data_IF_699708632558
#
_entry.id   IF_699708632558
#
_cell.length_a   1.000
_cell.length_b   1.000
_cell.length_c   1.000
_cell.angle_alpha   90.00
_cell.angle_beta   90.00
_cell.angle_gamma   90.00
#
_symmetry.space_group_name_H-M   'P 1'
#
loop_
_entity.id
_entity.type
_entity.pdbx_description
1 polymer ?
#
# COMPACT_ATOMS: atom_id res chain seq x y z
N UNK A 1 -1.55 -45.82 -0.88
CA UNK A 1 -2.45 -46.54 -1.98
C UNK A 1 -1.35 -46.93 -3.17
N UNK A 2 -1.09 -48.64 -3.12
CA UNK A 2 -0.18 -48.85 -3.81
C UNK A 2 -0.38 -48.87 -5.71
N UNK A 3 0.00 -47.91 -6.21
CA UNK A 3 -0.56 -47.82 -7.77
C UNK A 3 0.63 -49.25 -8.66
N UNK A 4 0.08 -49.71 -8.87
CA UNK A 4 1.04 -51.00 -9.47
C UNK A 4 0.76 -52.48 -9.53
N UNK A 5 -0.59 -52.96 -8.73
CA UNK A 5 -1.50 -54.28 -8.83
C UNK A 5 -2.52 -54.55 -10.07
N UNK A 6 -1.73 -56.09 -10.76
CA UNK A 6 -3.11 -56.58 -11.46
C UNK A 6 -3.65 -57.41 -10.83
N UNK A 7 -5.04 -56.29 -11.08
CA UNK A 7 -6.46 -57.51 -10.55
C UNK A 7 -6.81 -58.05 -11.58
N UNK A 8 -7.10 -59.19 -11.25
CA UNK A 8 -8.29 -59.80 -12.36
C UNK A 8 -9.76 -60.37 -11.14
N UNK A 9 -10.43 -59.82 -12.00
CA UNK A 9 -11.99 -59.84 -11.19
C UNK A 9 -12.83 -60.60 -11.85
N UNK A 10 -13.65 -61.31 -11.91
CA UNK A 10 -14.61 -62.43 -12.77
C UNK A 10 -16.06 -61.98 -11.84
N UNK A 11 -17.03 -60.97 -13.14
CA UNK A 11 -18.61 -60.80 -12.87
C UNK A 11 -19.55 -61.34 -13.73
N UNK A 12 -20.67 -61.68 -13.22
CA UNK A 12 -21.59 -62.06 -13.86
C UNK A 12 -22.47 -61.05 -15.12
N UNK A 13 -21.77 -60.10 -14.86
CA UNK A 13 -22.54 -58.88 -15.77
C UNK A 13 -21.20 -57.84 -16.37
N UNK A 14 -21.29 -57.91 -17.14
CA UNK A 14 -20.21 -57.12 -18.17
C UNK A 14 -20.79 -55.18 -18.12
N UNK A 15 -20.07 -54.69 -17.10
CA UNK A 15 -19.97 -53.27 -17.24
C UNK A 15 -18.82 -52.31 -18.23
N UNK A 16 -19.42 -51.65 -19.41
CA UNK A 16 -18.65 -50.77 -19.82
C UNK A 16 -17.81 -50.05 -18.70
N UNK A 17 -16.43 -50.21 -19.21
CA UNK A 17 -15.35 -49.27 -18.40
C UNK A 17 -14.43 -48.76 -19.54
N UNK A 18 -14.02 -47.33 -19.59
CA UNK A 18 -12.89 -46.46 -20.68
C UNK A 18 -12.05 -46.47 -19.91
N UNK A 19 -10.74 -47.02 -20.58
CA UNK A 19 -9.44 -46.31 -19.60
C UNK A 19 -9.45 -44.95 -18.75
N UNK A 20 -9.26 -44.50 -17.96
CA UNK A 20 -9.47 -43.54 -17.46
C UNK A 20 -10.49 -43.86 -15.96
N UNK A 21 -11.24 -44.72 -16.19
CA UNK A 21 -12.60 -44.89 -15.29
C UNK A 21 -11.95 -45.36 -14.19
N UNK A 22 -12.24 -44.93 -12.70
CA UNK A 22 -11.92 -45.01 -11.48
C UNK A 22 -12.98 -46.28 -11.22
N UNK A 23 -12.40 -47.48 -10.77
CA UNK A 23 -12.97 -48.80 -10.26
C UNK A 23 -13.18 -48.78 -8.83
N UNK A 24 -14.13 -49.07 -7.99
CA UNK A 24 -14.43 -49.35 -6.50
C UNK A 24 -14.53 -51.24 -6.40
N UNK A 25 -13.33 -52.00 -6.81
CA UNK A 25 -13.38 -53.03 -5.98
C UNK A 25 -13.47 -53.32 -4.64
N UNK A 26 -14.92 -54.36 -4.23
CA UNK A 26 -14.86 -54.79 -3.59
C UNK A 26 -14.70 -56.49 -3.54
N UNK A 27 -14.63 -57.02 -2.27
CA UNK A 27 -15.06 -58.87 -1.66
C UNK A 27 -15.26 -59.33 -2.42
N UNK A 28 -16.62 -58.57 -3.05
CA UNK A 28 -17.32 -59.76 -3.92
C UNK A 28 -18.31 -59.02 -4.99
N UNK A 29 -17.84 -57.14 -5.47
CA UNK A 29 -18.66 -56.70 -6.27
C UNK A 29 -17.63 -56.00 -6.95
N UNK A 30 -18.02 -54.87 -8.07
CA UNK A 30 -17.18 -53.87 -8.27
C UNK A 30 -17.97 -52.94 -8.80
N UNK A 31 -17.76 -51.16 -8.70
CA UNK A 31 -18.58 -50.32 -9.13
C UNK A 31 -17.69 -49.23 -9.96
N UNK A 32 -18.23 -48.86 -11.17
CA UNK A 32 -17.68 -47.78 -11.41
C UNK A 32 -18.01 -46.45 -10.55
N UNK A 33 -16.84 -45.92 -10.40
CA UNK A 33 -16.86 -44.58 -9.47
C UNK A 33 -17.54 -43.25 -10.11
N UNK A 34 -18.83 -42.79 -9.47
CA UNK A 34 -19.35 -41.26 -10.58
C UNK A 34 -17.98 -40.40 -10.56
N UNK A 35 -18.06 -39.58 -11.39
CA UNK A 35 -16.66 -38.62 -11.48
C UNK A 35 -16.71 -37.49 -10.14
N UNK A 36 -17.87 -36.82 -9.85
CA UNK A 36 -18.13 -36.18 -8.77
C UNK A 36 -17.70 -36.97 -7.67
N UNK A 37 -17.13 -38.31 -6.73
CA UNK A 37 -17.06 -38.65 -5.76
C UNK A 37 -15.30 -39.20 -5.84
N UNK A 38 -14.76 -38.86 -7.07
CA UNK A 38 -13.52 -39.25 -7.20
C UNK A 38 -12.23 -37.78 -7.23
N UNK A 39 -11.95 -36.92 -6.09
CA UNK A 39 -11.35 -35.72 -6.35
C UNK A 39 -9.88 -35.61 -7.40
N UNK A 40 -10.51 -35.49 -9.06
CA UNK A 40 -9.05 -35.08 -9.80
C UNK A 40 -8.65 -33.62 -9.53
N UNK A 41 -7.27 -33.83 -8.90
CA UNK A 41 -6.50 -32.61 -8.92
C UNK A 41 -6.32 -31.89 -10.35
N UNK A 42 -7.45 -31.24 -10.58
CA UNK A 42 -6.80 -30.61 -11.96
C UNK A 42 -5.82 -29.45 -11.31
N UNK A 43 -4.39 -29.29 -12.12
CA UNK A 43 -3.67 -28.25 -11.96
C UNK A 43 -3.31 -27.32 -13.34
N UNK A 44 -3.11 -25.88 -13.00
CA UNK A 44 -2.73 -25.14 -14.04
C UNK A 44 -0.99 -25.24 -14.31
N UNK A 45 -0.60 -25.42 -15.52
CA UNK A 45 0.92 -24.74 -16.10
C UNK A 45 0.48 -24.21 -17.01
N UNK A 46 2.30 -23.67 -17.68
CA UNK A 46 2.38 -22.97 -18.64
C UNK A 46 2.73 -24.09 -19.42
N UNK A 47 2.89 -24.53 -20.95
CA UNK A 47 3.81 -24.97 -21.82
C UNK A 47 4.68 -24.59 -22.12
N UNK A 48 5.77 -24.96 -21.63
CA UNK A 48 7.48 -24.46 -22.04
C UNK A 48 7.73 -25.31 -23.13
N UNK A 49 7.53 -26.82 -23.78
CA UNK A 49 7.84 -27.26 -24.62
C UNK A 49 7.42 -28.62 -25.12
N UNK A 50 6.94 -28.48 -26.54
CA UNK A 50 5.73 -29.57 -27.12
C UNK A 50 7.24 -30.78 -27.43
N UNK A 51 6.98 -31.57 -27.20
CA UNK A 51 7.69 -33.16 -27.92
C UNK A 51 7.10 -33.66 -28.41
N UNK A 52 7.32 -34.65 -29.48
CA UNK A 52 6.44 -36.17 -29.44
C UNK A 52 5.85 -36.69 -28.75
N UNK A 53 6.63 -37.24 -27.33
CA UNK A 53 6.58 -37.88 -26.30
C UNK A 53 5.40 -37.59 -25.00
N UNK A 54 5.18 -35.89 -25.33
CA UNK A 54 4.50 -35.35 -24.29
C UNK A 54 4.60 -33.45 -24.11
N UNK A 55 4.40 -32.81 -22.89
CA UNK A 55 4.05 -31.69 -22.97
C UNK A 55 4.63 -31.25 -21.77
N UNK A 56 6.02 -30.54 -21.55
CA UNK A 56 6.96 -29.69 -20.48
C UNK A 56 5.91 -28.62 -20.08
N UNK A 57 5.32 -28.77 -18.97
CA UNK A 57 4.77 -27.51 -18.03
C UNK A 57 5.60 -26.96 -16.93
N UNK A 58 5.30 -25.79 -16.92
CA UNK A 58 5.76 -24.89 -15.67
C UNK A 58 4.49 -24.91 -14.79
N UNK A 59 5.26 -25.29 -13.53
CA UNK A 59 3.72 -25.09 -12.32
C UNK A 59 4.28 -24.27 -11.38
N UNK A 60 3.73 -24.03 -10.27
CA UNK A 60 3.62 -23.24 -9.43
C UNK A 60 4.82 -23.70 -8.05
N UNK A 61 4.83 -25.55 -8.42
CA UNK A 61 5.40 -26.13 -7.80
C UNK A 61 6.92 -26.92 -8.52
N UNK A 62 6.94 -26.26 -10.00
CA UNK A 62 8.25 -26.40 -10.60
C UNK A 62 7.89 -26.79 -12.00
N UNK A 63 8.77 -27.52 -12.58
CA UNK A 63 8.59 -28.47 -13.85
C UNK A 63 7.93 -29.72 -13.91
N UNK A 64 7.45 -29.77 -14.41
CA UNK A 64 6.49 -31.31 -14.76
C UNK A 64 6.60 -31.48 -16.02
N UNK A 65 6.69 -32.98 -16.46
CA UNK A 65 6.09 -33.34 -18.03
C UNK A 65 5.21 -34.42 -17.97
N UNK A 66 4.55 -34.54 -18.99
CA UNK A 66 3.52 -35.22 -18.93
C UNK A 66 3.41 -35.98 -20.61
N UNK A 67 3.85 -37.17 -20.14
CA UNK A 67 3.68 -38.16 -21.37
C UNK A 67 2.86 -38.51 -22.15
N UNK A 68 1.67 -37.91 -21.59
CA UNK A 68 0.55 -38.34 -22.35
C UNK A 68 -0.03 -37.02 -23.48
N UNK A 69 -0.63 -36.96 -24.63
CA UNK A 69 -0.87 -36.37 -25.43
C UNK A 69 -2.97 -36.31 -25.04
N UNK A 70 -3.15 -34.76 -25.33
CA UNK A 70 -4.71 -34.83 -25.26
C UNK A 70 -5.64 -35.68 -26.05
N UNK A 71 -6.44 -36.22 -25.44
CA UNK A 71 -7.74 -37.16 -26.34
C UNK A 71 -8.25 -35.87 -26.82
N UNK A 72 -8.43 -34.74 -27.10
CA UNK A 72 -8.97 -34.19 -28.08
C UNK A 72 -7.40 -33.51 -28.93
N UNK A 73 -8.08 -33.21 -30.17
CA UNK A 73 -7.43 -32.15 -31.00
C UNK A 73 -7.20 -30.64 -30.09
N UNK A 74 -6.27 -30.61 -28.91
CA UNK A 74 -5.76 -29.34 -28.65
C UNK A 74 -4.91 -28.46 -29.62
N UNK A 75 -4.82 -27.26 -29.70
CA UNK A 75 -3.63 -26.84 -30.72
C UNK A 75 -3.18 -25.91 -29.94
N UNK A 76 -1.87 -27.14 -28.98
CA UNK A 76 -0.86 -26.78 -28.27
C UNK A 76 0.24 -25.57 -28.70
N UNK A 77 0.69 -24.58 -28.06
CA UNK A 77 2.07 -23.40 -28.24
C UNK A 77 2.97 -23.83 -27.36
N UNK A 78 3.70 -23.26 -27.34
CA UNK A 78 4.93 -22.93 -26.57
C UNK A 78 3.95 -21.34 -25.64
N UNK A 79 3.98 -21.13 -24.37
CA UNK A 79 3.47 -20.01 -23.71
C UNK A 79 1.54 -20.21 -23.55
N UNK A 80 1.37 -20.95 -23.95
CA UNK A 80 -0.07 -21.69 -23.42
C UNK A 80 -0.06 -21.70 -21.42
N UNK A 81 -1.33 -21.21 -21.52
CA UNK A 81 -1.54 -21.58 -19.98
C UNK A 81 -2.67 -22.70 -20.09
N UNK A 82 -2.62 -23.52 -19.85
CA UNK A 82 -3.37 -25.20 -19.77
C UNK A 82 -3.66 -25.64 -18.03
N UNK A 83 -5.08 -26.07 -18.46
CA UNK A 83 -5.67 -26.96 -17.56
C UNK A 83 -5.18 -28.59 -17.75
N UNK A 84 -4.84 -29.47 -16.86
CA UNK A 84 -4.04 -30.49 -16.80
C UNK A 84 -4.59 -31.63 -15.50
N UNK A 85 -4.38 -32.72 -15.74
CA UNK A 85 -4.00 -33.54 -14.47
C UNK A 85 -3.58 -34.73 -15.56
N UNK A 86 -2.88 -36.12 -14.35
CA UNK A 86 -1.61 -37.27 -14.56
C UNK A 86 -2.46 -37.46 -15.26
N UNK A 87 -3.56 -37.84 -15.13
CA UNK A 87 -4.57 -39.05 -15.79
C UNK A 87 -5.08 -39.12 -17.47
N UNK A 88 -5.49 -38.14 -17.63
CA UNK A 88 -5.62 -37.39 -19.28
C UNK A 88 -5.00 -36.45 -19.83
N UNK A 89 -3.65 -35.94 -19.54
CA UNK A 89 -2.89 -35.13 -19.64
C UNK A 89 -3.78 -33.49 -19.79
N UNK A 90 -2.94 -32.66 -20.98
CA UNK A 90 -3.26 -31.16 -20.91
C UNK A 90 -4.83 -31.35 -21.55
N UNK A 91 -6.09 -30.85 -20.37
CA UNK A 91 -7.43 -31.00 -20.87
C UNK A 91 -8.06 -29.76 -21.37
N UNK A 92 -7.59 -28.53 -21.33
CA UNK A 92 -8.04 -27.33 -22.14
C UNK A 92 -6.72 -26.71 -22.15
N UNK A 93 -6.65 -26.10 -23.36
CA UNK A 93 -6.37 -23.91 -23.24
C UNK A 93 -7.05 -23.43 -22.63
N UNK A 94 -6.49 -22.78 -20.89
CA UNK A 94 -7.14 -21.89 -20.07
C UNK A 94 -6.60 -20.23 -20.84
N UNK A 95 -5.70 -20.32 -21.36
CA UNK A 95 -5.00 -18.84 -22.14
C UNK A 95 -4.21 -19.22 -23.20
N UNK A 96 -4.14 -18.17 -24.34
CA UNK A 96 -2.94 -18.52 -25.09
C UNK A 96 -1.82 -17.76 -24.80
N UNK A 97 -1.29 -16.88 -23.45
CA UNK A 97 -0.64 -16.40 -23.27
C UNK A 97 -0.34 -17.41 -21.95
N UNK A 98 1.15 -16.85 -21.18
CA UNK A 98 1.00 -17.20 -20.05
C UNK A 98 0.57 -16.01 -18.97
N UNK A 99 -0.07 -17.26 -18.10
CA UNK A 99 -0.77 -16.67 -17.12
C UNK A 99 -0.04 -17.27 -15.61
N UNK A 100 0.67 -16.08 -15.08
CA UNK A 100 1.49 -16.59 -14.46
C UNK A 100 0.46 -16.09 -13.11
N UNK A 101 1.00 -16.44 -11.65
CA UNK A 101 0.50 -15.77 -11.18
C UNK A 101 0.34 -14.45 -10.60
N UNK A 102 1.77 -14.04 -11.23
CA UNK A 102 1.93 -12.46 -11.13
C UNK A 102 2.00 -12.07 -13.17
N UNK A 103 1.08 -12.38 -13.35
CA UNK A 103 0.87 -12.16 -15.08
C UNK A 103 -0.64 -11.88 -15.08
N UNK A 104 -1.68 -12.01 -14.42
CA UNK A 104 -2.66 -11.65 -15.35
C UNK A 104 -3.79 -10.56 -14.88
N UNK A 105 -3.33 -9.34 -15.53
CA UNK A 105 -4.66 -8.36 -15.79
C UNK A 105 -4.84 -7.57 -14.33
N UNK A 106 -4.10 -7.38 -13.31
CA UNK A 106 -4.14 -6.92 -11.95
C UNK A 106 -3.38 -5.48 -12.17
N UNK A 107 -2.58 -5.20 -13.68
CA UNK A 107 -1.15 -4.09 -13.84
C UNK A 107 -1.77 -2.90 -13.22
N UNK A 108 -3.47 -2.59 -13.94
CA UNK A 108 -4.26 -0.95 -13.28
C UNK A 108 -4.86 -1.33 -12.15
N UNK A 109 -5.13 -2.39 -11.29
CA UNK A 109 -5.58 -2.68 -10.00
C UNK A 109 -4.53 -2.22 -8.80
N UNK A 110 -3.36 -3.08 -9.31
CA UNK A 110 -2.08 -2.09 -8.24
C UNK A 110 -1.97 -1.22 -7.78
N UNK A 111 -2.20 -0.43 -8.90
CA UNK A 111 -1.72 0.69 -9.15
C UNK A 111 -2.75 2.42 -7.88
N UNK A 112 -4.17 1.49 -8.41
CA UNK A 112 -5.21 2.35 -7.83
C UNK A 112 -5.17 2.39 -6.43
N UNK A 113 -4.36 1.32 -5.83
CA UNK A 113 -4.36 1.27 -4.60
C UNK A 113 -3.50 2.12 -3.70
N UNK A 114 -2.51 2.78 -4.42
CA UNK A 114 -1.53 3.35 -3.97
C UNK A 114 -2.03 5.02 -4.21
N UNK A 115 -2.79 5.37 -5.44
CA UNK A 115 -3.91 6.39 -6.10
C UNK A 115 -4.36 6.93 -5.39
N UNK A 116 -4.25 8.06 -4.83
CA UNK A 116 -5.13 9.02 -3.80
C UNK A 116 -6.63 9.45 -4.80
N UNK A 117 -7.38 9.35 -4.92
CA UNK A 117 -8.62 10.63 -5.82
C UNK A 117 -8.81 11.33 -4.94
N UNK A 118 -8.27 12.30 -5.49
CA UNK A 118 -8.70 13.97 -5.03
C UNK A 118 -9.82 14.55 -5.99
N UNK A 119 -11.01 14.94 -4.88
CA UNK A 119 -11.75 16.07 -5.66
C UNK A 119 -10.85 17.32 -6.06
N UNK A 120 -10.80 18.36 -6.96
CA UNK A 120 -10.43 19.29 -7.36
C UNK A 120 -11.09 20.45 -7.24
N UNK A 121 -11.92 20.68 -6.53
CA UNK A 121 -13.40 21.54 -6.23
C UNK A 121 -12.90 21.47 -4.75
N UNK A 122 -12.89 20.51 -3.73
CA UNK A 122 -13.05 20.63 -2.65
C UNK A 122 -12.05 19.77 -1.73
N UNK A 123 -10.83 19.65 -2.34
CA UNK A 123 -9.68 19.04 -1.85
C UNK A 123 -9.38 19.79 -0.66
N UNK A 124 -8.31 19.62 0.21
CA UNK A 124 -7.78 19.74 1.15
C UNK A 124 -6.79 21.51 0.85
N UNK A 125 -7.06 22.58 1.52
CA UNK A 125 -6.36 23.64 1.30
C UNK A 125 -5.28 24.06 2.40
N UNK A 126 -4.62 24.95 1.77
CA UNK A 126 -3.57 25.51 3.39
C UNK A 126 -4.29 25.93 4.41
N UNK A 127 -5.57 26.68 3.88
CA UNK A 127 -6.63 27.44 4.81
C UNK A 127 -7.62 26.01 5.97
N UNK A 128 -7.44 25.13 5.32
CA UNK A 128 -7.38 23.36 6.18
C UNK A 128 -6.71 23.10 7.15
N UNK A 129 -5.34 24.11 7.31
CA UNK A 129 -3.90 23.40 7.82
C UNK A 129 -3.60 24.85 8.53
N UNK A 130 -4.17 24.21 10.32
CA UNK A 130 -4.28 25.69 11.00
C UNK A 130 -2.06 25.55 11.91
N UNK A 131 -1.84 26.90 12.19
CA UNK A 131 -0.97 26.82 13.35
C UNK A 131 0.22 26.59 11.79
N UNK A 132 1.86 26.33 12.95
CA UNK A 132 2.68 26.07 11.78
C UNK A 132 3.51 26.52 11.00
N UNK A 133 3.01 27.99 11.20
CA UNK A 133 3.52 29.10 9.75
C UNK A 133 4.69 28.92 8.86
N UNK A 134 5.46 28.67 10.08
CA UNK A 134 7.12 28.67 9.44
C UNK A 134 6.59 27.32 8.67
N UNK A 135 6.20 25.99 8.93
CA UNK A 135 6.24 25.02 7.95
C UNK A 135 5.27 25.41 7.20
N UNK A 136 4.52 25.71 6.77
CA UNK A 136 3.26 26.12 6.28
C UNK A 136 4.30 27.33 5.05
N UNK A 137 5.01 28.05 5.18
CA UNK A 137 5.94 28.97 4.87
C UNK A 137 6.77 28.16 3.60
N UNK A 138 7.01 26.97 4.28
CA UNK A 138 8.70 26.20 3.56
C UNK A 138 7.52 25.40 2.02
N UNK A 139 6.27 24.94 2.65
CA UNK A 139 5.78 24.34 1.64
C UNK A 139 4.64 25.21 0.68
N UNK A 140 4.76 26.62 0.77
CA UNK A 140 4.48 26.99 0.02
C UNK A 140 5.52 27.53 -1.02
N UNK A 141 6.91 27.52 -0.62
CA UNK A 141 7.87 27.84 -1.46
C UNK A 141 8.39 27.07 -1.88
N UNK A 142 7.84 25.35 -1.60
CA UNK A 142 8.37 24.39 -2.45
C UNK A 142 7.27 24.09 -3.80
N UNK A 143 6.26 24.82 -3.33
CA UNK A 143 5.44 24.76 -4.83
C UNK A 143 5.48 25.93 -5.73
N UNK A 144 5.89 27.08 -5.03
CA UNK A 144 6.04 28.52 -5.90
C UNK A 144 7.26 28.17 -7.01
N UNK A 145 8.58 27.52 -6.13
CA UNK A 145 9.85 27.53 -6.81
C UNK A 145 10.29 26.10 -7.59
N UNK A 146 9.30 25.03 -6.99
CA UNK A 146 9.62 23.66 -8.15
C UNK A 146 8.59 23.28 -8.78
N UNK A 147 7.56 23.39 -8.57
CA UNK A 147 6.87 23.17 -9.36
C UNK A 147 6.07 24.17 -10.22
N UNK A 148 6.09 25.37 -10.14
CA UNK A 148 5.72 26.74 -10.52
C UNK A 148 6.86 27.29 -11.27
N UNK A 149 7.63 26.91 -11.10
CA UNK A 149 9.01 27.67 -12.31
C UNK A 149 9.91 27.09 -12.45
N UNK A 150 9.75 25.64 -12.62
CA UNK A 150 10.83 24.48 -12.98
C UNK A 150 11.43 25.22 -14.35
N UNK A 151 10.59 26.05 -15.45
CA UNK A 151 11.54 26.46 -16.60
C UNK A 151 12.67 27.47 -16.13
N UNK A 152 11.96 28.10 -15.07
CA UNK A 152 13.38 29.05 -14.70
C UNK A 152 14.39 28.99 -13.95
N UNK A 153 14.14 27.26 -13.70
CA UNK A 153 15.62 26.64 -12.72
C UNK A 153 16.18 25.96 -13.82
N UNK A 154 15.71 25.82 -14.62
CA UNK A 154 16.07 25.06 -15.53
C UNK A 154 17.01 25.81 -16.67
N UNK A 155 16.74 27.16 -17.06
CA UNK A 155 17.12 28.16 -17.66
C UNK A 155 18.61 28.65 -16.80
N UNK A 156 18.54 28.45 -15.37
CA UNK A 156 19.22 29.09 -14.65
C UNK A 156 20.63 28.00 -14.36
N UNK A 157 20.25 27.02 -14.87
CA UNK A 157 20.82 25.43 -14.68
C UNK A 157 20.94 24.81 -13.16
N UNK A 158 20.34 25.81 -12.19
CA UNK A 158 20.16 25.27 -10.83
C UNK A 158 19.44 23.51 -10.96
N UNK A 159 19.91 22.85 -9.84
CA UNK A 159 19.05 21.56 -9.78
C UNK A 159 17.60 21.63 -8.84
N UNK A 160 16.80 21.07 -9.44
CA UNK A 160 15.42 21.13 -8.54
C UNK A 160 15.78 20.00 -7.31
N UNK A 161 14.80 20.35 -6.77
CA UNK A 161 14.57 19.82 -5.20
C UNK A 161 14.30 18.33 -5.31
N UNK A 162 15.06 17.43 -5.60
CA UNK A 162 14.30 16.17 -5.33
C UNK A 162 13.40 15.34 -4.75
N UNK A 163 13.44 15.36 -3.26
CA UNK A 163 12.68 14.70 -2.16
C UNK A 163 13.14 16.16 -0.84
N UNK A 164 11.76 15.66 -0.03
CA UNK A 164 12.26 16.56 0.75
C UNK A 164 11.14 15.07 1.87
N UNK A 165 11.81 15.36 3.05
CA UNK A 165 11.49 14.65 4.58
C UNK A 165 10.77 15.60 5.37
N UNK A 166 9.71 15.07 6.28
CA UNK A 166 8.85 15.58 7.23
C UNK A 166 9.66 15.20 8.52
N UNK A 167 10.16 15.36 8.99
CA UNK A 167 10.51 14.68 10.72
C UNK A 167 9.98 15.53 11.68
N UNK A 168 9.69 14.85 12.76
CA UNK A 168 8.84 14.89 14.09
C UNK A 168 8.13 13.72 14.79
N UNK A 169 7.43 14.19 15.91
CA UNK A 169 6.24 13.25 16.28
C UNK A 169 5.25 12.97 15.79
N UNK A 170 4.71 12.04 15.93
CA UNK A 170 3.01 11.74 15.13
C UNK A 170 2.22 12.41 15.78
N UNK A 171 1.03 12.52 14.84
CA UNK A 171 -0.16 13.83 14.72
C UNK A 171 0.33 14.90 14.88
N UNK A 172 1.52 15.51 14.20
CA UNK A 172 1.90 16.63 14.00
C UNK A 172 1.40 17.40 12.81
N UNK A 173 0.87 16.57 12.02
CA UNK A 173 -0.28 16.91 10.43
C UNK A 173 0.72 16.63 9.52
N UNK A 174 2.08 15.67 9.49
CA UNK A 174 2.74 15.71 7.87
C UNK A 174 2.12 14.88 7.09
N UNK A 175 1.44 13.86 7.51
CA UNK A 175 0.79 13.20 5.73
C UNK A 175 -0.80 14.14 5.55
N UNK A 176 -1.02 15.26 6.29
CA UNK A 176 -2.42 16.20 5.79
C UNK A 176 -1.58 17.01 4.90
N UNK A 177 -0.46 17.97 5.72
CA UNK A 177 0.17 18.50 4.62
C UNK A 177 0.65 18.24 3.59
N UNK A 178 0.98 17.11 3.30
CA UNK A 178 1.62 16.56 2.09
C UNK A 178 0.06 16.46 1.09
N UNK A 179 -0.80 16.63 1.47
CA UNK A 179 -1.88 16.05 0.94
C UNK A 179 -2.54 17.76 0.66
N UNK A 180 -2.59 18.71 1.12
CA UNK A 180 -2.72 20.00 1.41
C UNK A 180 -1.55 20.73 -0.16
N UNK A 181 -0.55 20.02 -0.11
CA UNK A 181 0.64 20.63 -1.10
C UNK A 181 0.11 20.22 -2.26
N UNK A 182 -0.45 18.25 -2.65
CA UNK A 182 -0.20 17.76 -3.58
C UNK A 182 -1.60 18.73 -4.39
N UNK A 183 -3.42 18.80 -3.76
CA UNK A 183 -4.14 19.63 -4.24
C UNK A 183 -3.74 21.40 -4.62
N UNK A 184 -3.16 21.62 -3.46
CA UNK A 184 -2.69 23.68 -4.36
C UNK A 184 -2.07 23.04 -5.72
N UNK A 185 -0.85 22.43 -6.00
CA UNK A 185 -0.18 22.17 -6.64
C UNK A 185 -0.72 20.94 -7.81
N UNK A 186 -1.63 20.79 -7.90
CA UNK A 186 -2.85 20.18 -8.95
C UNK A 186 -2.19 18.43 -9.63
N UNK A 187 -0.94 18.31 -8.32
CA UNK A 187 -0.53 16.96 -8.62
C UNK A 187 -0.88 15.61 -8.50
N UNK A 188 -0.82 14.96 -9.40
CA UNK A 188 -1.24 13.60 -9.50
C UNK A 188 -0.06 12.60 -7.94
N UNK A 189 -1.38 12.54 -6.74
CA UNK A 189 -0.31 11.97 -5.44
C UNK A 189 -0.88 10.34 -5.08
N UNK A 190 0.43 9.84 -4.84
CA UNK A 190 0.91 8.49 -4.68
C UNK A 190 1.17 8.64 -3.58
N UNK A 191 0.27 7.60 -2.82
CA UNK A 191 0.32 7.11 -1.32
C UNK A 191 0.96 5.35 -0.91
N UNK A 192 2.30 5.78 -0.49
CA UNK A 192 2.45 4.61 -0.07
C UNK A 192 3.41 4.97 1.35
N UNK A 193 2.22 4.12 2.03
CA UNK A 193 2.40 3.78 3.81
C UNK A 193 3.40 2.38 3.53
N UNK A 194 4.45 2.65 4.53
CA UNK A 194 5.74 1.45 4.40
C UNK A 194 5.20 0.53 5.18
N UNK A 195 4.75 0.16 5.75
CA UNK A 195 3.68 -1.21 6.75
C UNK A 195 2.93 -1.51 5.61
N UNK A 196 2.31 -1.12 4.28
CA UNK A 196 1.59 -1.45 2.86
C UNK A 196 2.28 -2.50 2.21
N UNK A 197 3.66 -1.62 2.09
CA UNK A 197 4.80 -2.20 0.55
C UNK A 197 5.42 -3.47 1.27
N UNK A 198 5.71 -3.45 2.54
CA UNK A 198 6.99 -4.69 3.05
C UNK A 198 5.45 -5.95 3.35
N UNK A 199 4.43 -5.34 3.85
CA UNK A 199 4.02 -6.94 4.19
C UNK A 199 3.04 -7.69 3.32
N UNK A 200 2.46 -7.49 1.88
CA UNK A 200 1.88 -7.53 1.36
C UNK A 200 2.64 -8.42 0.48
N UNK A 201 3.82 -8.64 -0.31
CA UNK A 201 5.03 -9.38 -1.19
C UNK A 201 6.49 -9.24 -1.15
N UNK A 202 6.84 -10.68 0.02
CA UNK A 202 7.78 -11.01 -0.09
C UNK A 202 8.42 -11.36 -1.28
N UNK A 203 8.52 -10.58 -2.13
CA UNK A 203 9.19 -10.85 -3.78
C UNK A 203 8.80 -9.46 -4.40
N UNK A 204 7.38 -8.53 -4.56
CA UNK A 204 7.33 -7.87 -5.59
C UNK A 204 7.18 -6.56 -5.11
N UNK A 205 7.73 -6.22 -3.94
CA UNK A 205 7.83 -4.84 -3.32
C UNK A 205 8.58 -4.33 -4.33
N UNK A 206 9.53 -4.69 -4.64
CA UNK A 206 10.80 -3.19 -5.39
C UNK A 206 10.28 -3.14 -6.81
N UNK A 207 9.40 -4.41 -7.66
CA UNK A 207 8.79 -3.74 -8.56
C UNK A 207 7.02 -2.85 -8.55
N UNK A 208 6.48 -3.10 -8.02
CA UNK A 208 5.49 -2.03 -7.13
C UNK A 208 6.18 -0.70 -6.77
N UNK A 209 7.03 -0.63 -6.46
CA UNK A 209 7.99 0.64 -5.95
C UNK A 209 8.67 1.09 -7.40
N UNK A 210 9.16 0.66 -8.35
CA UNK A 210 9.23 0.50 -9.81
C UNK A 210 8.40 1.49 -10.67
N UNK A 211 7.12 0.75 -10.32
CA UNK A 211 5.96 0.55 -11.28
C UNK A 211 5.13 2.23 -11.03
N UNK A 212 5.01 2.38 -9.66
CA UNK A 212 4.47 3.91 -8.74
C UNK A 212 5.13 4.71 -9.25
N UNK A 213 6.43 4.38 -9.45
CA UNK A 213 7.50 6.15 -10.16
C UNK A 213 7.27 6.11 -11.64
N UNK A 214 7.23 4.89 -12.35
CA UNK A 214 6.67 5.06 -13.65
C UNK A 214 5.69 5.78 -13.71
N UNK A 215 4.46 4.97 -13.12
CA UNK A 215 3.48 6.14 -13.23
C UNK A 215 3.40 7.15 -12.77
N UNK A 216 3.96 7.97 -11.83
CA UNK A 216 3.95 8.90 -11.76
C UNK A 216 5.17 9.69 -12.55
N UNK A 217 5.87 9.23 -13.25
CA UNK A 217 6.79 10.16 -14.50
C UNK A 217 5.96 10.06 -15.55
N UNK A 218 5.23 9.59 -15.76
CA UNK A 218 3.99 9.57 -16.82
C UNK A 218 2.75 10.66 -16.72
N UNK A 219 2.84 11.54 -15.41
CA UNK A 219 1.81 12.34 -15.32
C UNK A 219 2.32 13.67 -15.42
N UNK A 220 1.44 14.47 -15.42
CA UNK A 220 1.94 16.07 -15.64
C UNK A 220 2.84 16.61 -14.75
N UNK A 221 2.61 16.64 -13.42
CA UNK A 221 3.09 16.96 -12.05
C UNK A 221 2.45 15.45 -11.08
N UNK A 222 3.77 15.01 -10.86
CA UNK A 222 3.01 13.73 -9.41
C UNK A 222 4.05 14.22 -8.06
N UNK A 223 3.23 14.01 -7.19
CA UNK A 223 3.87 13.54 -5.98
C UNK A 223 3.90 12.33 -5.12
N UNK A 224 5.26 11.43 -5.00
CA UNK A 224 5.36 10.09 -4.43
C UNK A 224 5.11 10.47 -3.19
N UNK A 225 4.60 10.71 -2.16
CA UNK A 225 4.72 10.34 -0.88
C UNK A 225 4.59 9.29 -0.16
N UNK A 226 5.98 9.19 0.75
CA UNK A 226 5.88 7.81 1.71
C UNK A 226 6.15 7.95 3.19
N UNK A 227 4.69 7.48 4.09
CA UNK A 227 4.24 7.81 5.20
C UNK A 227 5.43 6.38 5.96
N UNK A 228 5.41 6.99 7.01
CA UNK A 228 6.62 6.38 7.62
C UNK A 228 7.41 5.50 7.09
N UNK A 229 8.72 6.26 6.56
CA UNK A 229 9.83 6.04 5.46
C UNK A 229 10.16 5.32 6.55
N UNK A 230 10.86 5.30 7.86
CA UNK A 230 11.44 4.74 8.75
C UNK A 230 10.92 2.91 8.76
N UNK A 231 10.05 2.41 7.91
CA UNK A 231 9.35 0.74 7.58
C UNK A 231 10.17 0.07 7.18
N UNK A 232 10.18 1.09 5.94
CA UNK A 232 10.71 1.02 4.22
C UNK A 232 12.32 0.97 4.29
N UNK A 233 13.15 1.64 4.71
CA UNK A 233 14.05 2.59 5.11
C UNK A 233 14.73 2.57 6.08
N UNK A 234 14.72 1.64 6.82
CA UNK A 234 15.57 1.48 7.46
C UNK A 234 17.24 1.37 7.62
N UNK A 235 18.04 1.95 8.93
CA UNK A 235 19.38 1.76 8.84
C UNK A 235 19.70 0.44 8.59
N UNK A 236 20.70 -0.02 7.59
CA UNK A 236 21.37 -1.71 7.35
C UNK A 236 21.91 -1.85 8.87
N UNK A 237 21.86 -2.84 9.67
CA UNK A 237 22.27 -3.97 10.58
C UNK A 237 22.56 -4.98 9.89
N UNK A 238 23.74 -5.84 10.53
CA UNK A 238 23.43 -6.80 9.48
C UNK A 238 22.47 -7.98 10.26
N UNK A 239 21.70 -7.81 11.05
CA UNK A 239 20.65 -8.59 11.22
C UNK A 239 19.13 -7.94 10.64
N UNK A 240 19.49 -6.75 9.91
CA UNK A 240 18.26 -6.46 9.10
C UNK A 240 18.19 -7.57 7.86
N UNK A 241 16.58 -7.55 7.45
CA UNK A 241 16.35 -8.80 6.43
C UNK A 241 16.58 -8.26 5.04
N UNK A 242 16.98 -9.29 4.38
CA UNK A 242 17.33 -8.50 2.70
C UNK A 242 16.44 -8.43 2.04
N UNK A 243 15.37 -8.77 2.02
CA UNK A 243 14.32 -8.04 1.62
C UNK A 243 14.21 -6.44 1.77
N UNK A 244 14.35 -5.76 3.07
CA UNK A 244 14.08 -5.19 3.48
C UNK A 244 15.68 -3.90 3.02
N UNK A 245 16.64 -4.47 3.09
CA UNK A 245 17.84 -3.93 2.11
C UNK A 245 17.74 -3.78 0.37
N UNK A 246 17.31 -4.89 -0.14
CA UNK A 246 16.69 -4.19 -1.75
C UNK A 246 15.77 -3.59 -1.47
N UNK A 247 14.68 -3.75 -0.88
CA UNK A 247 13.62 -2.07 -1.36
C UNK A 247 14.54 -1.10 -0.92
N UNK A 248 15.35 -0.69 0.08
CA UNK A 248 16.29 0.54 0.44
C UNK A 248 16.99 0.79 -0.91
N UNK A 249 18.11 -0.22 -1.51
CA UNK A 249 18.61 -0.44 -2.78
C UNK A 249 17.86 0.25 -4.04
N UNK A 250 16.50 -0.53 -3.83
CA UNK A 250 15.70 0.23 -4.98
C UNK A 250 15.18 1.50 -4.77
N UNK A 251 14.81 1.69 -3.99
CA UNK A 251 14.52 3.20 -3.58
C UNK A 251 15.73 4.59 -3.78
N UNK A 252 17.15 4.25 -3.49
CA UNK A 252 18.08 4.63 -3.76
C UNK A 252 18.35 5.02 -5.40
N UNK A 253 18.24 3.54 -6.32
CA UNK A 253 17.99 3.51 -7.21
C UNK A 253 17.10 4.89 -7.91
N UNK A 254 15.70 4.39 -7.58
CA UNK A 254 14.77 5.66 -7.95
C UNK A 254 15.44 7.01 -8.14
N UNK A 255 15.75 7.39 -6.61
CA UNK A 255 16.35 8.43 -6.50
C UNK A 255 16.96 8.99 -7.23
N UNK A 256 17.98 8.10 -7.46
CA UNK A 256 19.23 8.80 -8.46
C UNK A 256 18.67 8.26 -10.08
N UNK A 257 17.91 8.07 -10.31
CA UNK A 257 17.62 7.82 -12.20
C UNK A 257 16.57 8.58 -12.72
N UNK A 258 15.80 8.94 -11.52
CA UNK A 258 15.28 10.43 -12.34
C UNK A 258 16.02 11.24 -13.23
N UNK A 259 16.05 11.55 -14.60
CA UNK A 259 16.19 12.74 -15.06
C UNK A 259 16.22 13.93 -14.70
N UNK A 260 17.83 14.45 -13.83
CA UNK A 260 18.06 15.41 -13.08
C UNK A 260 17.21 16.43 -13.04
N UNK A 261 17.17 16.74 -14.32
CA UNK A 261 16.87 18.23 -15.29
C UNK A 261 15.77 18.31 -16.16
N UNK A 262 14.39 16.84 -16.00
CA UNK A 262 13.46 17.16 -16.43
C UNK A 262 12.46 16.14 -15.34
N UNK A 263 13.06 15.71 -14.44
CA UNK A 263 11.45 15.43 -13.45
C UNK A 263 10.50 15.80 -13.19
N UNK A 264 9.51 15.18 -13.76
CA UNK A 264 7.93 16.24 -13.12
C UNK A 264 7.58 15.58 -11.83
N UNK A 265 8.30 14.51 -11.05
CA UNK A 265 8.08 13.89 -9.90
C UNK A 265 8.65 14.94 -8.94
N UNK A 266 8.38 14.87 -7.88
CA UNK A 266 8.80 15.14 -6.60
C UNK A 266 8.58 13.93 -5.22
N UNK A 267 9.21 13.50 -4.38
CA UNK A 267 9.17 12.70 -3.57
C UNK A 267 9.15 13.42 -1.93
N UNK A 268 8.01 13.36 -1.42
CA UNK A 268 7.97 13.66 -0.24
C UNK A 268 7.94 12.73 1.09
N UNK A 269 8.66 12.47 1.84
CA UNK A 269 8.60 11.52 3.08
C UNK A 269 8.30 12.20 4.15
N UNK A 270 7.88 11.02 4.81
CA UNK A 270 7.43 11.38 6.54
C UNK A 270 7.84 10.04 7.48
N UNK A 271 8.61 10.55 8.62
CA UNK A 271 9.09 9.95 9.97
C UNK A 271 8.74 10.53 10.99
N UNK A 272 8.48 9.88 11.67
CA UNK A 272 9.20 10.11 13.20
C UNK A 272 9.82 9.37 13.99
N UNK A 273 11.22 9.02 13.10
CA UNK A 273 12.37 8.63 13.47
C UNK A 273 13.23 8.49 12.73
N UNK A 274 13.74 9.98 12.53
CA UNK A 274 14.59 10.37 10.86
C UNK A 274 16.03 9.74 11.59
N UNK A 275 16.54 9.21 12.96
CA UNK A 275 17.53 8.52 13.05
C UNK A 275 17.49 7.08 12.69
N UNK A 276 16.69 6.39 12.51
CA UNK A 276 16.66 5.40 12.13
C UNK A 276 15.99 5.20 10.40
N UNK A 277 16.17 6.21 9.95
CA UNK A 277 16.58 6.45 8.45
C UNK A 277 17.53 6.23 7.92
N UNK A 278 17.70 5.05 6.33
CA UNK A 278 19.06 5.22 5.58
C UNK A 278 19.91 6.61 5.59
N UNK A 279 21.27 6.51 6.16
CA UNK A 279 22.06 8.09 6.03
C UNK A 279 21.79 8.11 4.48
N UNK A 280 22.39 6.99 3.18
CA UNK A 280 22.48 7.24 2.08
C UNK A 280 21.35 7.93 1.63
N UNK A 281 19.84 8.11 1.85
CA UNK A 281 18.64 8.88 1.57
C UNK A 281 18.80 10.12 1.86
N UNK A 282 19.70 10.64 2.91
CA UNK A 282 19.45 12.42 3.55
C UNK A 282 20.58 12.57 3.08
N UNK A 283 21.51 12.14 1.85
CA UNK A 283 22.59 12.66 1.12
C UNK A 283 22.33 14.05 0.11
N UNK A 284 22.57 14.65 0.11
CA UNK A 284 22.33 15.45 -1.22
C UNK A 284 22.38 15.15 -2.49
N UNK A 285 21.09 15.83 -3.31
CA UNK A 285 20.64 14.80 -4.76
C UNK A 285 19.38 13.85 -4.13
N UNK A 286 19.46 13.59 -3.18
CA UNK A 286 17.44 12.64 -2.72
C UNK A 286 16.76 14.00 -2.10
N UNK A 287 16.73 13.27 -0.44
CA UNK A 287 15.96 14.05 0.36
C UNK A 287 16.85 15.14 1.12
N UNK A 288 16.78 16.65 -0.34
CA UNK A 288 17.75 17.40 -0.01
C UNK A 288 17.04 18.77 0.93
N UNK A 289 15.97 18.67 0.85
CA UNK A 289 14.89 19.24 2.35
C UNK A 289 14.53 18.58 3.93
N UNK A 290 14.93 18.94 4.66
CA UNK A 290 14.10 18.37 5.72
C UNK A 290 13.35 19.67 6.19
N UNK A 291 12.27 19.40 6.57
CA UNK A 291 10.91 20.10 7.22
C UNK A 291 10.70 19.44 8.45
N UNK A 292 11.29 20.51 9.83
CA UNK A 292 10.76 19.74 10.62
C UNK A 292 9.67 19.98 11.16
N UNK A 293 8.74 19.28 11.71
CA UNK A 293 7.33 19.19 12.59
C UNK A 293 7.30 19.54 13.98
N UNK A 294 7.16 20.38 14.97
CA UNK A 294 7.74 20.29 16.31
C UNK A 294 6.24 20.08 16.58
N UNK A 295 5.72 19.37 18.13
CA UNK A 295 5.25 19.54 18.89
C UNK A 295 4.00 21.25 18.59
N UNK A 296 2.97 21.46 18.36
CA UNK A 296 2.23 22.70 18.32
C UNK A 296 2.23 23.62 19.35
N UNK A 297 2.75 24.95 19.23
CA UNK A 297 2.84 26.39 20.05
C UNK A 297 1.29 26.48 20.43
N UNK A 298 1.67 26.97 21.66
CA UNK A 298 0.22 27.46 22.20
C UNK A 298 -0.78 28.63 21.03
N UNK A 299 -0.16 29.50 20.25
CA UNK A 299 -0.64 29.98 19.16
C UNK A 299 -1.34 28.87 18.20
N UNK A 300 -0.53 27.87 17.64
CA UNK A 300 -0.90 26.52 16.77
C UNK A 300 -1.84 26.08 17.34
N UNK A 301 -1.81 25.37 18.94
CA UNK A 301 -3.18 24.56 19.16
C UNK A 301 -4.42 25.76 19.10
N UNK A 302 -4.69 26.63 19.24
CA UNK A 302 -5.28 27.72 18.81
C UNK A 302 -6.44 27.60 17.36
N UNK A 303 -5.18 27.85 16.33
CA UNK A 303 -5.26 27.79 14.95
C UNK A 303 -5.83 26.82 14.79
N UNK A 304 -5.49 25.40 15.20
CA UNK A 304 -5.91 24.21 14.97
C UNK A 304 -6.99 24.05 15.68
N UNK A 305 -7.37 24.38 16.30
CA UNK A 305 -8.93 24.29 16.90
C UNK A 305 -9.77 25.34 16.14
N UNK A 306 -9.52 26.14 15.85
CA UNK A 306 -10.32 27.29 14.89
C UNK A 306 -10.65 26.62 13.92
N UNK A 307 -9.79 26.16 12.92
CA UNK A 307 -9.57 25.52 11.82
C UNK A 307 -11.06 24.39 11.45
N UNK A 308 -10.92 23.25 12.89
CA UNK A 308 -11.77 22.39 13.04
C UNK A 308 -12.73 23.26 13.01
N UNK A 309 -13.32 23.85 13.80
CA UNK A 309 -14.38 24.35 14.31
C UNK A 309 -15.09 25.34 13.47
N UNK A 310 -14.27 25.63 12.07
CA UNK A 310 -15.11 25.97 10.86
C UNK A 310 -15.98 25.04 10.22
N UNK A 311 -15.21 23.72 10.46
CA UNK A 311 -15.80 22.57 9.37
C UNK A 311 -17.04 22.09 9.74
N UNK A 312 -17.32 22.25 11.11
CA UNK A 312 -18.10 21.69 12.45
C UNK A 312 -19.21 22.82 12.30
N UNK A 313 -20.78 22.04 12.78
CA UNK A 313 -21.88 23.04 13.38
C UNK A 313 -21.45 23.33 14.60
N UNK A 314 -21.24 24.06 14.39
CA UNK A 314 -20.77 24.67 16.13
C UNK A 314 -21.79 25.98 16.20
N UNK A 315 -22.17 26.13 18.15
CA UNK A 315 -23.17 27.28 18.48
C UNK A 315 -22.05 27.80 19.91
N UNK A 316 -22.96 29.33 20.24
CA UNK A 316 -21.89 29.64 21.21
C UNK A 316 -21.07 29.92 21.04
N UNK A 317 -20.16 30.54 22.46
CA UNK A 317 -19.22 30.94 22.42
C UNK A 317 -17.78 30.01 22.46
N UNK A 318 -17.18 29.34 21.95
CA UNK A 318 -16.29 28.10 21.82
C UNK A 318 -14.94 28.38 22.94
N UNK A 319 -14.60 27.59 24.20
CA UNK A 319 -13.51 28.08 25.04
C UNK A 319 -12.25 27.78 24.27
N UNK A 320 -11.96 28.02 23.17
CA UNK A 320 -11.17 27.51 22.45
C UNK A 320 -9.30 27.88 22.91
N UNK A 321 -9.39 29.45 23.36
CA UNK A 321 -8.16 29.72 23.75
C UNK A 321 -7.73 29.04 25.17
N UNK A 322 -9.09 28.98 26.12
CA UNK A 322 -8.66 28.44 27.19
C UNK A 322 -8.11 26.70 27.10
N UNK A 323 -8.46 26.49 26.03
CA UNK A 323 -8.93 24.85 25.64
C UNK A 323 -6.97 24.60 25.70
N UNK A 324 -6.15 25.79 24.52
CA UNK A 324 -5.11 25.85 23.86
C UNK A 324 -4.21 26.10 24.64
N UNK A 325 -4.68 27.44 26.13
CA UNK A 325 -3.97 27.37 27.02
C UNK A 325 -3.41 26.11 27.88
N UNK A 326 -4.26 25.22 27.97
CA UNK A 326 -4.41 23.94 28.91
C UNK A 326 -3.66 22.43 27.97
N UNK A 327 -3.37 22.56 26.91
CA UNK A 327 -3.55 21.71 26.14
C UNK A 327 -1.95 21.29 25.62
N UNK A 328 -1.09 21.82 26.91
CA UNK A 328 0.85 21.98 26.23
C UNK A 328 1.35 20.66 26.27
N UNK A 329 2.40 20.29 25.13
CA UNK A 329 2.59 18.94 24.59
C UNK A 329 1.55 17.81 23.76
N UNK A 330 0.07 18.75 23.70
CA UNK A 330 -0.95 17.90 22.92
C UNK A 330 -0.25 17.65 20.94
N UNK A 331 -0.29 16.77 20.81
CA UNK A 331 -0.64 16.94 19.20
C UNK A 331 -1.59 17.21 18.33
N UNK A 332 -1.18 17.79 17.35
CA UNK A 332 -2.54 18.05 16.56
C UNK A 332 -3.79 17.48 16.27
N UNK A 333 -3.09 15.85 16.30
CA UNK A 333 -4.16 14.97 16.31
C UNK A 333 -4.75 14.32 17.64
N UNK A 334 -4.13 14.77 18.66
CA UNK A 334 -4.78 14.68 19.52
C UNK A 334 -5.90 16.11 20.42
N UNK A 335 -5.19 17.15 20.14
CA UNK A 335 -6.84 18.09 19.69
C UNK A 335 -7.91 17.99 18.86
N UNK A 336 -7.61 17.59 17.93
CA UNK A 336 -8.78 16.89 17.05
C UNK A 336 -9.24 15.82 17.48
N UNK A 337 -9.01 15.22 18.51
CA UNK A 337 -9.54 14.42 18.97
C UNK A 337 -10.75 15.20 20.05
N UNK A 338 -10.77 16.26 20.86
CA UNK A 338 -11.30 17.07 21.45
C UNK A 338 -12.58 17.13 20.44
N UNK A 339 -12.36 16.99 19.09
CA UNK A 339 -14.04 17.54 18.65
C UNK A 339 -14.55 16.35 17.82
N UNK A 340 -13.85 15.61 18.29
CA UNK A 340 -14.56 13.78 17.84
C UNK A 340 -15.85 14.00 19.35
N UNK A 341 -15.39 14.15 20.20
CA UNK A 341 -15.55 13.47 21.37
C UNK A 341 -16.86 14.84 21.48
N UNK A 342 -16.54 16.30 21.65
CA UNK A 342 -17.78 17.06 21.58
C UNK A 342 -18.76 17.00 20.72
N UNK A 343 -18.24 15.89 19.73
CA UNK A 343 -19.31 16.03 18.56
C UNK A 343 -20.44 14.64 19.17
N UNK A 344 -19.53 13.46 19.87
CA UNK A 344 -20.42 12.48 20.55
C UNK A 344 -21.40 12.93 21.63
N UNK A 345 -21.22 13.88 22.43
CA UNK A 345 -21.55 14.44 23.23
C UNK A 345 -23.36 15.27 22.85
N UNK A 346 -22.70 15.58 22.11
CA UNK A 346 -23.75 16.21 21.51
C UNK A 346 -24.70 15.57 20.91
N UNK A 347 -24.45 14.55 20.00
CA UNK A 347 -24.91 13.81 19.02
C UNK A 347 -25.67 12.80 20.46
N UNK A 348 -25.08 12.51 21.51
CA UNK A 348 -25.74 11.77 22.41
C UNK A 348 -26.79 12.53 23.30
N UNK A 349 -26.88 13.63 23.20
CA UNK A 349 -28.28 14.44 23.95
C UNK A 349 -28.97 14.70 22.25
N UNK A 350 -28.94 13.96 21.68
CA UNK A 350 -29.77 14.35 20.08
C UNK A 350 -29.97 15.63 19.72
N UNK A 351 -28.75 16.42 19.86
CA UNK A 351 -28.38 18.01 19.06
C UNK A 351 -27.51 17.52 17.87
N UNK A 352 -27.93 18.44 16.97
CA UNK A 352 -27.08 19.08 15.38
C UNK A 352 -25.72 19.72 15.86
N UNK A 353 -25.60 20.51 16.23
CA UNK A 353 -24.24 21.38 16.83
C UNK A 353 -24.03 21.15 17.89
N UNK A 354 -22.62 21.57 17.94
CA UNK A 354 -21.59 21.35 19.19
C UNK A 354 -21.40 23.00 20.13
N UNK A 355 -22.01 22.92 21.09
CA UNK A 355 -21.57 23.79 22.05
C UNK A 355 -20.21 24.21 22.71
N UNK A 356 -20.54 24.78 23.50
CA UNK A 356 -19.57 25.50 24.33
C UNK A 356 -18.81 24.33 25.71
N UNK A 357 -20.05 23.69 26.29
CA UNK A 357 -19.90 23.04 27.39
C UNK A 357 -20.22 21.26 26.53
N UNK A 358 -19.92 20.85 25.33
CA UNK A 358 -19.85 19.98 24.54
C UNK A 358 -18.06 19.99 24.56
N UNK A 359 -17.10 21.38 24.49
CA UNK A 359 -15.98 20.92 24.03
C UNK A 359 -15.11 21.32 25.33
N UNK A 360 -15.93 21.76 26.58
CA UNK A 360 -15.46 21.78 28.00
C UNK A 360 -15.50 20.15 28.30
N UNK A 361 -16.64 19.49 27.66
CA UNK A 361 -16.33 18.25 28.83
C UNK A 361 -15.77 17.44 27.69
N UNK A 362 -15.82 17.34 26.83
CA UNK A 362 -14.40 16.59 25.10
C UNK A 362 -13.46 16.68 25.96
N UNK A 363 -12.60 17.90 26.45
CA UNK A 363 -11.36 18.31 26.65
C UNK A 363 -11.11 17.39 27.60
N UNK A 364 -12.11 17.25 28.97
CA UNK A 364 -11.64 16.90 30.40
C UNK A 364 -11.55 15.23 29.84
N UNK A 365 -12.12 14.81 28.88
CA UNK A 365 -12.24 13.23 28.71
C UNK A 365 -11.12 12.82 27.85
N UNK A 366 -10.22 13.81 26.78
CA UNK A 366 -9.27 13.33 26.05
C UNK A 366 -7.99 13.58 27.21
N UNK A 367 -7.74 14.84 28.26
CA UNK A 367 -7.03 14.98 29.20
C UNK A 367 -7.12 13.74 30.23
N UNK A 368 -8.55 13.10 30.37
CA UNK A 368 -8.31 12.37 32.03
C UNK A 368 -7.66 10.53 31.21
N UNK A 369 -7.83 10.20 30.14
CA UNK A 369 -7.54 9.17 28.77
C UNK A 369 -6.02 9.25 28.70
N UNK A 370 -5.39 9.90 28.98
CA UNK A 370 -3.90 10.21 28.23
C UNK A 370 -3.31 9.58 29.84
N UNK A 371 -3.95 10.03 31.04
CA UNK A 371 -3.17 10.19 32.21
C UNK A 371 -3.67 8.95 32.51
N UNK A 372 -4.56 7.79 32.14
CA UNK A 372 -4.33 6.42 32.12
C UNK A 372 -3.49 5.60 31.49
N UNK A 373 -3.55 6.09 29.84
CA UNK A 373 -2.27 5.27 29.10
C UNK A 373 -1.01 5.69 29.94
N UNK A 374 -1.00 6.86 30.38
CA UNK A 374 0.39 7.24 31.08
C UNK A 374 1.12 6.16 32.50
N UNK A 375 -0.60 6.39 33.10
CA UNK A 375 -0.30 5.25 34.84
C UNK A 375 -0.24 3.69 34.19
N UNK A 376 -0.86 3.45 33.45
CA UNK A 376 -0.42 1.89 32.33
C UNK A 376 0.56 1.65 32.33
N UNK A 377 1.74 2.09 31.52
CA UNK A 377 2.73 1.98 31.26
C UNK A 377 3.96 2.38 32.32
N UNK A 378 3.48 2.81 33.48
CA UNK A 378 4.86 3.07 34.58
C UNK A 378 4.39 1.35 35.77
N UNK A 379 3.25 0.83 35.12
CA UNK A 379 3.11 -0.36 36.02
C UNK A 379 3.68 -1.81 35.60
N UNK A 380 3.93 -1.21 34.38
CA UNK A 380 4.42 -2.65 33.31
C UNK A 380 5.62 -2.76 32.96
N UNK A 381 6.81 -1.62 33.71
CA UNK A 381 7.77 -1.64 33.76
C UNK A 381 8.82 -2.35 34.78
#
# INVERSE_FOLDING_TARGET
>A
MQSGGAARVSATQYLAVDPGDTVLIGESSWQVVPDDVWFDERSIGIVRLIEKKGVLLETALGLRFLRKVPRKKLNLVPGNTVEFDDFHGVTRVVSDTPIRARDSGVEQDVLKEYLVKHDPENGPTFDSFGGYHDVRARAVELIETQLNRKDALDEMGARPVKGIIFTGPPGTGKTHLARVIAHESKATFFLVSGPSIVSKWLGDSEDTLRRIFEAAASEERAIVFFDEIDSIAERRTDDSHEASKRLVAQLLTLMDGFDQKHSNVVVIAATNRIEQVEPALLRPGRFDWEIPFGLPTAQDRLEILQVRAKELKTTGDLPLAEVASMTDGWSAARLNSIWTEAGLVAAGDGRKSIADEDVAQAFERVQSRASREMNEVDHVA
#
